data_IF_549428189424
#
_entry.id   IF_549428189424
#
_cell.length_a   1.000
_cell.length_b   1.000
_cell.length_c   1.000
_cell.angle_alpha   90.00
_cell.angle_beta   90.00
_cell.angle_gamma   90.00
#
_symmetry.space_group_name_H-M   'P 1'
#
loop_
_entity.id
_entity.type
_entity.pdbx_description
1 polymer ?
#
# COMPACT_ATOMS: atom_id res chain seq x y z
N UNK A 1 4.99 -19.96 -0.14
CA UNK A 1 3.85 -20.35 0.81
C UNK A 1 3.12 -18.43 0.98
N UNK A 2 1.74 -19.16 1.19
CA UNK A 2 0.54 -17.80 1.39
C UNK A 2 0.42 -17.87 2.37
N UNK A 3 -0.56 -16.94 3.21
CA UNK A 3 -1.10 -16.79 4.34
C UNK A 3 -2.76 -16.19 4.39
N UNK A 4 -3.16 -17.21 4.91
CA UNK A 4 -5.07 -16.80 4.84
C UNK A 4 -5.12 -16.36 6.47
N UNK A 5 -6.04 -15.06 6.87
CA UNK A 5 -6.14 -14.94 8.28
C UNK A 5 -7.60 -15.11 8.33
N UNK A 6 -8.08 -15.94 9.07
CA UNK A 6 -9.57 -15.95 9.77
C UNK A 6 -9.82 -15.84 10.82
N UNK A 7 -8.68 -15.18 11.34
CA UNK A 7 -8.79 -14.58 13.39
C UNK A 7 -8.32 -13.34 13.48
N UNK A 8 -8.71 -12.60 14.55
CA UNK A 8 -8.58 -11.76 14.60
C UNK A 8 -7.33 -10.89 15.73
N UNK A 9 -6.56 -10.15 15.29
CA UNK A 9 -5.94 -9.56 16.47
C UNK A 9 -4.19 -10.47 15.84
N UNK A 10 -4.10 -11.14 14.73
CA UNK A 10 -2.63 -11.22 14.32
C UNK A 10 -1.53 -10.34 14.05
N UNK A 11 -0.39 -10.82 14.08
CA UNK A 11 1.13 -10.15 13.35
C UNK A 11 1.25 -10.73 12.64
N UNK A 12 1.54 -10.28 11.10
CA UNK A 12 2.42 -10.96 10.51
C UNK A 12 3.79 -10.07 10.28
N UNK A 13 4.96 -10.91 10.82
CA UNK A 13 6.04 -9.93 10.77
C UNK A 13 7.26 -10.89 10.04
N UNK A 14 8.29 -9.96 9.44
CA UNK A 14 9.43 -10.78 8.83
C UNK A 14 9.39 -12.06 7.73
N UNK A 15 8.05 -11.99 6.53
CA UNK A 15 7.55 -13.09 6.16
C UNK A 15 8.51 -12.91 4.62
N UNK A 16 8.01 -13.86 4.31
CA UNK A 16 8.72 -13.53 2.44
C UNK A 16 7.67 -14.67 2.25
N UNK A 17 6.80 -13.83 1.10
CA UNK A 17 5.99 -14.43 0.48
C UNK A 17 6.09 -14.53 -1.13
N UNK A 18 5.39 -15.61 -1.94
CA UNK A 18 5.68 -15.33 -3.50
C UNK A 18 7.20 -15.19 -3.66
N UNK A 19 7.87 -15.48 -3.26
CA UNK A 19 9.68 -15.58 -3.01
C UNK A 19 10.25 -16.72 -2.96
N UNK A 20 11.69 -16.85 -3.63
CA UNK A 20 12.36 -17.30 -2.97
C UNK A 20 13.32 -16.86 -1.37
N UNK A 21 13.91 -18.06 -1.06
CA UNK A 21 14.79 -17.72 0.34
C UNK A 21 15.55 -16.38 0.37
N UNK A 22 16.26 -16.27 -1.07
CA UNK A 22 17.04 -15.05 -1.23
C UNK A 22 16.09 -13.86 -1.32
N UNK A 23 14.65 -13.90 -1.57
CA UNK A 23 13.91 -12.67 -2.38
C UNK A 23 14.01 -12.18 -3.54
N UNK A 24 14.98 -13.08 -4.21
CA UNK A 24 15.42 -12.23 -5.70
C UNK A 24 14.66 -13.45 -7.13
N UNK A 25 13.84 -14.27 -6.38
CA UNK A 25 13.41 -14.42 -7.52
C UNK A 25 11.97 -15.14 -7.37
N UNK A 26 10.65 -15.22 -8.07
CA UNK A 26 9.09 -15.61 -8.13
C UNK A 26 9.11 -17.26 -7.65
N UNK A 27 8.74 -17.49 -6.73
CA UNK A 27 7.79 -18.72 -6.25
C UNK A 27 6.39 -18.04 -6.03
N UNK A 28 5.37 -18.22 -7.06
CA UNK A 28 4.27 -17.70 -7.23
C UNK A 28 3.26 -18.65 -6.25
N UNK A 29 2.55 -17.32 -4.97
CA UNK A 29 1.72 -17.84 -4.79
C UNK A 29 0.06 -17.97 -5.78
N UNK A 30 -0.89 -18.15 -5.55
CA UNK A 30 -1.74 -16.91 -5.91
C UNK A 30 -2.20 -15.38 -5.45
N UNK A 31 -2.76 -15.35 -4.45
CA UNK A 31 -2.29 -14.06 -3.22
C UNK A 31 -1.51 -14.25 -2.67
N UNK A 32 -0.74 -13.58 -2.05
CA UNK A 32 0.97 -13.37 -1.00
C UNK A 32 -0.21 -13.62 0.63
N UNK A 33 -0.65 -12.72 0.73
CA UNK A 33 -1.71 -12.87 1.92
C UNK A 33 -3.03 -12.04 1.59
N UNK A 34 -4.38 -12.83 2.09
CA UNK A 34 -5.61 -12.38 2.56
C UNK A 34 -5.79 -13.03 4.03
N UNK A 35 -6.51 -11.69 4.10
CA UNK A 35 -7.10 -11.73 5.23
C UNK A 35 -8.69 -10.97 4.98
N UNK A 36 -9.89 -12.11 5.66
CA UNK A 36 -10.96 -12.46 4.98
C UNK A 36 -11.85 -12.38 6.45
N UNK A 37 -12.89 -11.17 6.64
CA UNK A 37 -13.91 -11.48 7.93
C UNK A 37 -12.91 -11.57 9.18
N UNK A 38 -11.97 -10.64 9.37
CA UNK A 38 -10.60 -11.26 10.35
C UNK A 38 -10.22 -9.62 10.75
N UNK A 39 -10.65 -9.02 11.70
CA UNK A 39 -10.58 -8.13 12.33
C UNK A 39 -9.06 -7.43 12.79
N UNK A 40 -8.54 -6.46 13.22
CA UNK A 40 -7.14 -5.79 13.76
C UNK A 40 -6.26 -6.62 14.13
N UNK A 41 -5.78 -6.78 12.94
CA UNK A 41 -4.44 -7.61 12.19
C UNK A 41 -3.78 -6.56 11.34
N UNK A 42 -2.33 -7.05 12.26
CA UNK A 42 -1.73 -6.11 11.08
C UNK A 42 -0.68 -7.06 10.49
N UNK A 43 0.02 -6.22 9.54
CA UNK A 43 0.77 -6.93 8.30
C UNK A 43 2.08 -5.99 8.36
N UNK A 44 3.35 -6.07 9.53
CA UNK A 44 4.06 -5.30 9.44
C UNK A 44 3.97 -4.59 10.96
N UNK A 45 4.44 -3.79 11.36
CA UNK A 45 4.50 -2.52 12.40
C UNK A 45 5.28 -1.68 12.39
N UNK A 46 6.31 -1.53 11.04
CA UNK A 46 7.03 -0.57 11.17
C UNK A 46 8.97 -0.92 11.58
N UNK A 47 8.91 -2.27 12.33
CA UNK A 47 10.28 -2.73 12.58
C UNK A 47 11.13 -2.90 11.66
N UNK A 48 12.28 -2.03 11.08
CA UNK A 48 12.91 -2.42 10.05
C UNK A 48 13.50 -4.11 9.30
N UNK A 49 13.92 -4.62 10.64
CA UNK A 49 14.31 -5.92 10.84
C UNK A 49 13.52 -6.93 10.80
N UNK A 50 11.78 -6.49 11.08
CA UNK A 50 10.79 -7.89 10.44
C UNK A 50 9.95 -7.13 9.50
N UNK A 51 10.99 -6.60 8.08
CA UNK A 51 9.38 -6.17 6.95
C UNK A 51 9.24 -7.34 6.05
N UNK A 52 7.92 -7.18 6.03
CA UNK A 52 7.58 -8.70 5.09
C UNK A 52 7.73 -8.03 3.71
N UNK A 53 8.25 -9.33 3.13
CA UNK A 53 8.87 -9.16 1.59
C UNK A 53 7.58 -10.11 0.55
N UNK A 54 6.41 -9.09 -0.10
CA UNK A 54 5.18 -9.51 -0.49
C UNK A 54 5.40 -9.31 -2.30
N UNK A 55 6.19 -10.68 -2.86
CA UNK A 55 6.51 -9.77 -3.99
C UNK A 55 6.28 -11.31 -5.19
N UNK A 56 6.36 -11.15 -6.41
CA UNK A 56 6.18 -12.80 -7.34
C UNK A 56 5.36 -13.24 -6.50
N UNK A 57 4.26 -12.68 -6.67
CA UNK A 57 2.67 -13.71 -6.67
C UNK A 57 2.24 -13.61 -8.03
N UNK A 58 1.21 -14.92 -8.38
CA UNK A 58 0.20 -14.58 -9.46
C UNK A 58 -0.61 -13.30 -9.73
N UNK A 59 -1.11 -13.26 -8.50
CA UNK A 59 -2.74 -11.89 -8.60
C UNK A 59 -2.22 -11.06 -7.66
N UNK A 60 -2.98 -11.08 -6.74
CA UNK A 60 -2.42 -9.69 -6.04
C UNK A 60 -1.58 -10.17 -4.58
N UNK A 61 -0.55 -8.99 -3.95
CA UNK A 61 0.23 -9.08 -3.21
C UNK A 61 -0.71 -9.44 -1.94
N UNK A 62 -1.31 -8.32 -1.52
CA UNK A 62 -2.42 -8.43 -0.14
C UNK A 62 -3.75 -7.95 -0.44
N UNK A 63 -4.26 -8.87 0.08
CA UNK A 63 -5.76 -8.64 0.21
C UNK A 63 -6.87 -8.67 1.07
N UNK A 64 -8.10 -7.66 1.67
CA UNK A 64 -7.87 -7.74 3.22
C UNK A 64 -9.80 -7.31 2.63
N UNK A 65 -10.33 -8.47 2.73
CA UNK A 65 -12.18 -8.31 2.83
C UNK A 65 -13.02 -8.58 3.76
N UNK A 66 -13.58 -7.29 3.86
CA UNK A 66 -15.07 -7.38 4.34
C UNK A 66 -14.97 -7.51 5.93
N UNK A 67 -13.71 -6.57 6.48
CA UNK A 67 -13.15 -6.26 8.12
C UNK A 67 -12.86 -5.18 8.27
N UNK A 68 -12.47 -4.79 9.68
CA UNK A 68 -12.21 -3.39 10.10
C UNK A 68 -10.69 -3.54 10.94
N UNK A 69 -9.95 -2.19 11.06
CA UNK A 69 -9.33 -2.00 12.18
C UNK A 69 -7.74 -3.00 11.42
N UNK A 70 -7.49 -2.90 10.74
CA UNK A 70 -6.70 -3.72 9.84
C UNK A 70 -5.49 -2.70 9.72
N UNK A 71 -4.19 -3.55 9.57
CA UNK A 71 -3.01 -2.34 9.64
C UNK A 71 -1.88 -2.87 8.41
N UNK A 72 -1.20 -2.28 7.63
CA UNK A 72 0.15 -2.61 6.67
C UNK A 72 0.86 -2.04 6.74
N UNK A 73 2.26 -1.91 7.59
CA UNK A 73 2.78 -0.66 7.63
C UNK A 73 4.34 -1.44 7.75
N UNK A 74 5.39 -0.83 6.80
CA UNK A 74 6.56 -1.11 6.82
C UNK A 74 7.15 -2.08 5.58
N UNK A 75 5.88 -2.46 4.91
CA UNK A 75 6.58 -3.79 3.84
C UNK A 75 6.86 -3.42 2.44
N UNK A 76 7.34 -4.20 2.52
CA UNK A 76 7.91 -4.52 0.80
C UNK A 76 7.17 -5.10 -0.18
N UNK A 77 6.23 -4.35 -0.93
CA UNK A 77 5.77 -5.30 -2.28
C UNK A 77 5.62 -4.99 -3.45
N UNK A 78 5.69 -6.17 -4.66
CA UNK A 78 6.54 -6.32 -5.81
C UNK A 78 7.59 -5.26 -6.46
N UNK A 79 8.07 -5.83 -4.92
CA UNK A 79 10.48 -5.48 -5.03
C UNK A 79 10.77 -6.83 -4.64
N UNK A 80 11.98 -6.85 -4.55
CA UNK A 80 12.94 -7.33 -4.26
C UNK A 80 13.40 -6.88 -2.77
N UNK A 81 14.00 -7.65 -1.67
CA UNK A 81 14.72 -6.82 -0.54
C UNK A 81 15.54 -5.68 -0.80
N UNK A 82 16.44 -5.74 -2.17
CA UNK A 82 17.33 -5.07 -2.78
C UNK A 82 16.51 -3.79 -2.94
N UNK A 83 15.43 -3.68 -3.30
CA UNK A 83 14.13 -2.54 -3.90
C UNK A 83 13.94 -2.90 -5.53
N UNK A 84 15.20 -4.13 -6.34
CA UNK A 84 14.81 -4.38 -7.51
C UNK A 84 13.64 -4.70 -7.92
N UNK A 85 12.75 -4.56 -9.58
CA UNK A 85 11.03 -5.05 -9.79
C UNK A 85 11.46 -6.61 -9.37
N UNK A 86 10.13 -6.83 -9.06
CA UNK A 86 9.80 -8.61 -8.25
C UNK A 86 8.07 -8.59 -7.87
N UNK A 87 7.47 -7.99 -9.26
CA UNK A 87 6.29 -7.41 -9.27
C UNK A 87 5.09 -8.48 -8.64
N UNK A 88 3.98 -8.26 -8.28
CA UNK A 88 3.04 -9.33 -8.56
C UNK A 88 2.23 -9.20 -9.92
N UNK A 89 1.13 -10.06 -10.03
CA UNK A 89 0.43 -10.18 -11.49
C UNK A 89 -0.72 -9.72 -11.32
N UNK A 90 -0.97 -9.15 -10.10
CA UNK A 90 -2.50 -8.67 -9.86
C UNK A 90 -1.83 -7.05 -9.37
N UNK A 91 -2.76 -6.28 -7.93
CA UNK A 91 -2.66 -5.62 -7.44
C UNK A 91 -2.00 -5.67 -6.35
N UNK A 92 -1.10 -4.82 -5.79
CA UNK A 92 -0.22 -4.55 -4.85
C UNK A 92 -0.79 -4.61 -3.35
N UNK A 93 -1.66 -3.64 -3.16
CA UNK A 93 -2.41 -3.91 -1.89
C UNK A 93 -4.04 -3.70 -2.44
N UNK A 94 -5.14 -4.53 -2.27
CA UNK A 94 -6.32 -4.61 -2.14
C UNK A 94 -7.28 -4.67 -1.27
N UNK A 95 -7.89 -3.53 -0.76
CA UNK A 95 -9.10 -2.86 0.60
C UNK A 95 -10.51 -3.17 -0.70
N UNK A 96 -11.06 -3.99 0.13
CA UNK A 96 -12.47 -3.94 -0.45
C UNK A 96 -13.91 -4.50 0.99
N UNK A 97 -14.56 -3.63 1.17
CA UNK A 97 -15.29 -3.61 2.10
C UNK A 97 -14.82 -3.47 3.38
N UNK A 98 -13.52 -2.78 3.58
CA UNK A 98 -12.80 -2.79 4.88
C UNK A 98 -12.72 -1.18 5.27
N UNK A 99 -13.39 -1.18 5.82
CA UNK A 99 -13.19 0.78 6.58
C UNK A 99 -12.47 0.14 7.72
N UNK A 100 -11.39 1.70 8.05
CA UNK A 100 -11.03 1.64 9.20
C UNK A 100 -9.37 0.93 9.43
N UNK A 101 -9.21 0.42 7.58
CA UNK A 101 -7.79 0.01 7.73
C UNK A 101 -6.48 1.26 7.39
N UNK A 102 -5.57 0.68 7.88
CA UNK A 102 -4.79 1.73 7.89
C UNK A 102 -3.42 1.34 6.86
N UNK A 103 -2.90 1.90 5.72
CA UNK A 103 -1.96 1.74 5.15
C UNK A 103 -1.16 2.34 5.12
N UNK A 104 -0.05 1.89 5.79
CA UNK A 104 1.17 3.23 6.07
C UNK A 104 1.44 3.66 7.46
N UNK A 105 1.65 5.16 7.47
CA UNK A 105 1.98 5.33 8.49
C UNK A 105 2.72 7.13 8.69
N UNK A 106 2.48 7.51 9.74
CA UNK A 106 3.40 8.59 10.14
C UNK A 106 4.77 8.59 10.68
N UNK A 107 5.11 7.72 10.83
CA UNK A 107 6.56 7.42 11.96
C UNK A 107 7.81 6.52 10.57
N UNK A 108 8.55 6.99 11.07
CA UNK A 108 10.02 6.43 9.92
C UNK A 108 9.52 4.60 9.77
N UNK A 109 9.23 4.14 8.46
CA UNK A 109 9.47 3.00 8.11
C UNK A 109 8.23 2.11 8.16
N UNK A 110 7.46 3.39 8.84
CA UNK A 110 5.71 2.69 8.87
C UNK A 110 5.28 2.43 7.57
N UNK A 111 5.96 3.63 6.77
CA UNK A 111 5.14 3.23 5.23
C UNK A 111 5.85 2.17 3.73
N UNK A 112 4.28 1.31 3.59
CA UNK A 112 5.02 0.57 2.33
C UNK A 112 5.48 1.37 1.07
N UNK A 113 6.44 0.34 1.27
CA UNK A 113 7.10 0.15 -0.34
C UNK A 113 6.51 -0.56 -1.97
N UNK A 114 5.13 -0.05 -2.62
CA UNK A 114 4.53 -0.80 -3.56
C UNK A 114 4.84 -0.57 -5.16
N UNK A 115 5.51 -1.18 -5.58
CA UNK A 115 6.10 -1.18 -7.01
C UNK A 115 5.71 -2.13 -7.63
N UNK A 116 5.73 -1.94 -9.42
CA UNK A 116 6.01 -2.71 -10.15
C UNK A 116 4.96 -3.90 -9.86
N UNK A 117 3.35 -3.84 -9.60
CA UNK A 117 2.79 -4.48 -9.92
C UNK A 117 1.70 -4.49 -11.39
N UNK A 118 1.73 -5.57 -11.43
CA UNK A 118 0.67 -5.24 -13.14
C UNK A 118 -0.52 -4.88 -13.34
N UNK A 119 -1.40 -4.58 -11.65
CA UNK A 119 -2.18 -3.62 -11.75
C UNK A 119 -1.80 -2.55 -10.17
N UNK A 120 -3.08 -1.90 -9.88
CA UNK A 120 -3.24 -0.65 -9.39
C UNK A 120 -1.99 -1.36 -8.07
N UNK A 121 -1.10 -0.20 -7.37
CA UNK A 121 -0.58 -0.75 -6.25
C UNK A 121 -1.06 -0.62 -4.72
N UNK A 122 -2.21 0.57 -4.97
CA UNK A 122 -2.91 0.39 -3.58
C UNK A 122 -4.25 0.32 -4.71
N UNK A 123 -5.62 -0.12 -4.35
CA UNK A 123 -6.96 -0.37 -5.19
C UNK A 123 -7.69 -0.05 -3.38
N UNK A 124 -8.29 0.68 -3.32
CA UNK A 124 -9.97 0.70 -2.03
C UNK A 124 -11.11 1.06 -2.92
N UNK A 125 -11.49 -0.55 -2.70
CA UNK A 125 -13.01 -0.65 -3.32
C UNK A 125 -14.39 -0.60 -2.60
N UNK A 126 -15.45 -0.40 -2.99
CA UNK A 126 -16.76 -1.05 -2.04
C UNK A 126 -17.58 -1.64 -2.97
N UNK A 127 -18.23 -2.57 -2.68
CA UNK A 127 -19.59 -2.92 -2.85
C UNK A 127 -20.59 -2.28 -2.44
N UNK A 128 -21.54 -1.94 -3.83
CA UNK A 128 -22.52 -0.95 -3.21
C UNK A 128 -23.65 -1.08 -1.59
N UNK A 129 -23.30 -2.63 -1.20
CA UNK A 129 -23.72 -2.53 0.10
C UNK A 129 -22.95 -2.37 1.15
N UNK A 130 -21.71 -2.00 1.15
CA UNK A 130 -21.00 -0.87 2.41
C UNK A 130 -20.98 0.65 1.69
N UNK A 131 -21.51 1.42 2.70
CA UNK A 131 -21.10 2.73 2.17
C UNK A 131 -20.21 3.06 3.40
N UNK A 132 -19.57 2.62 4.03
CA UNK A 132 -18.86 2.88 5.43
C UNK A 132 -17.11 2.88 4.76
N UNK A 133 -16.81 2.29 3.74
CA UNK A 133 -15.66 2.66 2.80
C UNK A 133 -15.77 3.81 1.85
N UNK A 134 -17.11 4.32 1.72
CA UNK A 134 -17.82 6.08 1.23
C UNK A 134 -17.70 6.67 2.48
N UNK A 135 -17.46 8.14 2.34
CA UNK A 135 -16.74 9.14 2.74
C UNK A 135 -17.79 9.56 3.93
N UNK A 136 -19.08 8.72 4.39
CA UNK A 136 -20.35 8.93 4.67
C UNK A 136 -20.70 8.16 6.02
N UNK A 137 -19.99 7.39 6.68
CA UNK A 137 -20.34 6.90 8.08
C UNK A 137 -19.64 5.83 8.83
N UNK A 138 -18.33 5.67 8.37
CA UNK A 138 -17.27 4.92 9.19
C UNK A 138 -16.23 4.98 9.03
N UNK A 139 -14.94 5.17 10.16
CA UNK A 139 -13.61 5.37 10.11
C UNK A 139 -13.02 5.02 8.74
N UNK A 140 -12.31 6.06 7.65
CA UNK A 140 -11.96 6.14 6.37
C UNK A 140 -10.41 5.07 6.38
N UNK A 141 -10.40 4.32 5.84
CA UNK A 141 -9.80 3.69 5.23
C UNK A 141 -8.11 4.86 4.57
N UNK A 142 -7.32 4.65 5.90
CA UNK A 142 -6.18 5.47 5.76
C UNK A 142 -5.16 5.30 4.71
N UNK A 143 -4.56 6.05 4.00
CA UNK A 143 -3.32 6.03 3.29
C UNK A 143 -2.65 6.46 3.01
N UNK A 144 -0.97 6.46 3.91
CA UNK A 144 -0.40 7.61 4.02
C UNK A 144 1.16 7.04 4.52
N UNK A 145 2.14 8.22 4.16
CA UNK A 145 3.72 7.91 4.22
C UNK A 145 4.25 6.74 3.03
N UNK A 146 3.25 6.02 2.29
CA UNK A 146 3.74 5.21 1.46
C UNK A 146 4.33 5.39 0.18
N UNK A 147 5.57 4.76 -0.08
CA UNK A 147 5.80 4.70 -1.65
C UNK A 147 5.15 3.73 -2.61
N UNK A 148 4.71 4.81 -3.72
CA UNK A 148 3.69 3.71 -4.68
C UNK A 148 4.55 4.27 -6.45
N UNK A 149 4.01 3.19 -6.86
CA UNK A 149 5.11 3.70 -8.48
C UNK A 149 5.50 2.18 -9.09
N UNK A 150 6.14 2.91 -10.54
CA UNK A 150 6.85 1.57 -10.93
C UNK A 150 8.35 1.50 -10.63
N UNK A 151 8.94 2.83 -10.04
CA UNK A 151 9.99 3.26 -9.50
C UNK A 151 10.57 3.39 -8.77
N UNK A 152 11.95 3.33 -7.85
CA UNK A 152 12.15 4.39 -6.70
C UNK A 152 12.79 5.57 -6.89
N UNK A 153 12.92 5.64 -8.22
CA UNK A 153 13.68 6.68 -8.55
C UNK A 153 12.81 8.45 -8.29
N UNK A 154 13.97 9.26 -7.69
CA UNK A 154 13.92 9.94 -6.61
C UNK A 154 12.74 11.34 -7.00
N UNK A 155 12.11 10.87 -7.88
CA UNK A 155 10.92 12.32 -8.54
C UNK A 155 9.99 11.72 -9.02
N UNK A 156 9.50 10.00 -8.70
CA UNK A 156 7.99 9.73 -9.59
C UNK A 156 7.54 9.07 -8.40
N UNK A 157 6.95 10.31 -7.60
CA UNK A 157 6.11 10.24 -6.25
C UNK A 157 4.47 9.64 -7.29
N UNK A 158 3.73 9.68 -8.74
CA UNK A 158 3.30 9.90 -9.13
C UNK A 158 2.05 8.33 -9.37
N UNK A 159 2.34 7.62 -7.81
CA UNK A 159 1.36 6.64 -7.30
C UNK A 159 -0.11 6.79 -7.92
N UNK A 160 -0.51 6.38 -8.89
CA UNK A 160 -2.11 6.77 -9.08
C UNK A 160 -2.70 6.03 -7.84
N UNK A 161 -3.51 6.65 -7.17
CA UNK A 161 -4.72 6.00 -6.29
C UNK A 161 -5.94 5.90 -6.63
N UNK A 162 -6.85 5.21 -7.52
CA UNK A 162 -7.69 5.06 -8.36
C UNK A 162 -8.51 4.40 -7.04
N UNK A 163 -10.01 5.63 -6.63
CA UNK A 163 -10.92 5.44 -5.42
C UNK A 163 -10.88 6.52 -5.03
N UNK A 164 -12.50 6.76 -4.58
CA UNK A 164 -12.71 7.62 -4.57
C UNK A 164 -12.07 8.70 -2.72
N UNK A 165 -11.39 9.18 -3.33
CA UNK A 165 -10.06 9.51 -1.76
C UNK A 165 -9.33 10.65 -2.38
N UNK A 166 -9.92 12.00 -2.23
CA UNK A 166 -8.99 13.16 -2.11
C UNK A 166 -7.80 13.00 -2.11
N UNK A 167 -6.46 13.07 -2.59
CA UNK A 167 -5.40 13.68 -2.03
C UNK A 167 -5.83 14.53 -0.94
N UNK A 168 -5.22 14.10 0.38
CA UNK A 168 -5.24 15.15 1.28
C UNK A 168 -4.04 15.82 1.08
N UNK A 169 -3.82 16.95 0.88
CA UNK A 169 -3.02 17.87 0.27
C UNK A 169 -1.66 17.71 1.17
N UNK A 170 -1.22 17.08 1.01
CA UNK A 170 0.20 16.90 1.52
C UNK A 170 1.18 18.26 1.49
N UNK A 171 0.73 19.39 2.19
CA UNK A 171 1.75 20.42 2.83
C UNK A 171 2.85 20.01 2.83
N UNK A 172 3.55 19.37 1.76
CA UNK A 172 5.24 19.68 2.32
C UNK A 172 5.46 21.14 3.04
N UNK A 173 5.54 21.03 4.46
CA UNK A 173 6.17 22.21 4.97
C UNK A 173 7.33 21.68 5.13
N UNK A 174 8.52 21.93 3.83
CA UNK A 174 9.60 21.90 3.72
C UNK A 174 10.08 23.25 4.97
N UNK A 175 10.83 23.07 5.37
CA UNK A 175 11.85 24.00 6.35
C UNK A 175 12.20 24.69 5.43
N UNK A 176 11.90 26.54 5.51
CA UNK A 176 12.23 27.56 4.53
C UNK A 176 12.27 27.10 3.24
N UNK A 177 11.37 28.34 2.46
CA UNK A 177 12.11 28.60 0.92
C UNK A 177 10.32 28.68 0.08
N UNK A 178 9.75 29.58 0.04
CA UNK A 178 9.33 30.10 -1.09
C UNK A 178 7.82 29.21 -2.18
N UNK A 179 6.95 29.06 -1.99
CA UNK A 179 5.68 28.08 -2.49
C UNK A 179 5.80 29.07 -3.55
N UNK A 180 6.21 29.19 -5.02
CA UNK A 180 5.47 29.71 -5.96
C UNK A 180 5.76 28.88 -7.33
N UNK A 181 4.24 28.24 -7.39
CA UNK A 181 3.73 27.56 -8.87
C UNK A 181 2.99 28.31 -9.02
N UNK A 182 2.83 29.91 -9.85
CA UNK A 182 1.85 30.53 -10.54
C UNK A 182 1.57 30.32 -12.26
N UNK A 183 0.61 29.69 -12.54
CA UNK A 183 0.81 29.13 -14.23
C UNK A 183 0.52 30.45 -14.82
N UNK A 184 -0.16 31.79 -14.42
CA UNK A 184 -0.28 32.94 -14.53
C UNK A 184 0.53 33.99 -15.32
N UNK A 185 1.92 33.59 -15.25
CA UNK A 185 3.07 34.81 -15.51
C UNK A 185 3.79 34.81 -16.71
N UNK A 186 3.04 33.41 -18.09
CA UNK A 186 3.76 33.54 -19.29
C UNK A 186 2.69 34.28 -20.37
N UNK A 187 2.24 35.53 -20.31
CA UNK A 187 1.55 36.14 -21.00
C UNK A 187 1.97 37.43 -20.80
N UNK A 188 2.97 37.95 -21.62
CA UNK A 188 3.41 39.51 -21.90
C UNK A 188 4.07 40.52 -20.73
N UNK A 189 5.42 40.31 -21.17
CA UNK A 189 6.08 41.80 -21.05
C UNK A 189 6.86 41.78 -22.77
N UNK A 190 6.68 43.18 -23.44
CA UNK A 190 7.28 43.74 -24.64
C UNK A 190 8.60 43.40 -24.97
#
# INVERSE_FOLDING_TARGET
MSITLGATGNEILGNRIGTNVAGTAAIPNQTGIVINAANNNKIGNGTPERVNLISGNAANGIEIIQTTGNSVKGNKIGVTMSLTPLGNGGHGIVVRDSPGTLIGGELANEGNIVCNNSGNGILVETTAANPANRILGGPPTTIQGNHIGVTLDTFAMGGIITGSQRLARHRFKGLGGEDRWNPARRAGIP
#
